data_IF_658246782557
#
_entry.id   IF_658246782557
#
_cell.length_a   1.000
_cell.length_b   1.000
_cell.length_c   1.000
_cell.angle_alpha   90.00
_cell.angle_beta   90.00
_cell.angle_gamma   90.00
#
_symmetry.space_group_name_H-M   'P 1'
#
loop_
_entity.id
_entity.type
_entity.pdbx_description
1 polymer ?
#
# COMPACT_ATOMS: atom_id res chain seq x y z
N UNK A 1 -26.17 -9.81 -4.27
CA UNK A 1 -24.69 -10.23 -5.04
C UNK A 1 -24.09 -8.65 -5.23
N UNK A 2 -23.52 -8.20 -4.41
CA UNK A 2 -22.76 -7.49 -5.17
C UNK A 2 -21.50 -8.09 -5.98
N UNK A 3 -21.68 -7.39 -7.27
CA UNK A 3 -20.12 -8.09 -8.21
C UNK A 3 -18.94 -7.73 -7.58
N UNK A 4 -18.86 -8.51 -7.21
CA UNK A 4 -17.37 -8.39 -5.79
C UNK A 4 -16.48 -9.20 -7.29
N UNK A 5 -16.08 -9.27 -8.24
CA UNK A 5 -14.72 -8.98 -9.03
C UNK A 5 -13.99 -8.08 -9.25
N UNK A 6 -12.86 -8.48 -8.21
CA UNK A 6 -11.75 -7.10 -8.46
C UNK A 6 -11.72 -6.62 -9.76
N UNK A 7 -11.31 -5.32 -9.98
CA UNK A 7 -10.71 -4.66 -10.80
C UNK A 7 -9.78 -4.19 -11.07
N UNK A 8 -9.35 -3.52 -12.24
CA UNK A 8 -8.14 -3.36 -12.62
C UNK A 8 -7.23 -2.45 -11.68
N UNK A 9 -5.91 -2.29 -11.22
CA UNK A 9 -5.50 -1.66 -10.07
C UNK A 9 -5.62 -0.03 -11.00
N UNK A 10 -5.91 0.21 -11.76
CA UNK A 10 -6.12 1.78 -12.49
C UNK A 10 -7.79 2.32 -11.81
N UNK A 11 -8.58 1.42 -12.37
CA UNK A 11 -10.25 1.31 -11.62
C UNK A 11 -10.90 2.45 -10.01
N UNK A 12 -9.49 1.74 -9.23
CA UNK A 12 -9.63 2.18 -8.57
C UNK A 12 -8.68 3.44 -7.85
N UNK A 13 -7.74 3.77 -8.67
CA UNK A 13 -6.99 4.84 -8.85
C UNK A 13 -7.42 5.95 -9.21
N UNK A 14 -8.18 5.96 -10.54
CA UNK A 14 -8.92 6.77 -11.08
C UNK A 14 -10.45 7.36 -10.50
N UNK A 15 -11.13 6.45 -9.46
CA UNK A 15 -12.65 6.34 -9.08
C UNK A 15 -11.83 7.10 -7.08
N UNK A 16 -11.37 6.85 -6.64
CA UNK A 16 -10.60 7.53 -5.24
C UNK A 16 -11.56 6.85 -4.43
N UNK A 17 -10.96 5.08 -4.70
CA UNK A 17 -11.67 4.46 -3.99
C UNK A 17 -11.25 4.03 -2.66
N UNK A 18 -11.31 4.68 -1.91
CA UNK A 18 -10.98 4.32 -0.45
C UNK A 18 -11.63 3.52 0.74
N UNK A 19 -11.60 2.71 1.34
CA UNK A 19 -12.40 2.28 2.22
C UNK A 19 -11.74 3.18 3.78
N UNK A 20 -12.65 4.11 4.17
CA UNK A 20 -12.29 4.77 5.49
C UNK A 20 -12.94 4.56 6.99
N UNK A 21 -13.23 3.25 6.76
CA UNK A 21 -13.88 2.72 7.36
C UNK A 21 -13.70 1.13 7.76
N UNK A 22 -12.40 0.68 7.65
CA UNK A 22 -12.06 -0.96 7.25
C UNK A 22 -12.60 -1.78 8.91
N UNK A 23 -13.14 -3.07 8.21
CA UNK A 23 -13.21 -3.69 9.32
C UNK A 23 -12.21 -4.32 9.94
N UNK A 24 -11.62 -5.38 11.14
CA UNK A 24 -10.77 -5.95 11.67
C UNK A 24 -10.33 -6.57 10.98
N UNK A 25 -10.92 -7.54 10.06
CA UNK A 25 -10.00 -8.27 9.35
C UNK A 25 -9.79 -7.65 8.23
N UNK A 26 -9.88 -6.21 7.27
CA UNK A 26 -9.75 -5.69 6.72
C UNK A 26 -8.10 -5.19 7.15
N UNK A 27 -8.03 -5.05 8.35
CA UNK A 27 -6.78 -4.40 9.13
C UNK A 27 -6.23 -5.52 9.13
N UNK A 28 -6.00 -6.32 9.53
CA UNK A 28 -4.70 -7.62 9.53
C UNK A 28 -4.96 -7.96 8.42
N UNK A 29 -5.57 -8.16 7.29
CA UNK A 29 -4.94 -8.24 5.98
C UNK A 29 -3.84 -7.59 5.52
N UNK A 30 -4.30 -6.51 5.75
CA UNK A 30 -3.45 -5.32 4.68
C UNK A 30 -1.84 -5.37 6.02
N UNK A 31 -2.29 -5.24 7.29
CA UNK A 31 -1.05 -5.13 7.97
C UNK A 31 0.15 -6.70 7.64
N UNK A 32 -0.46 -8.03 7.51
CA UNK A 32 0.17 -8.79 6.67
C UNK A 32 0.95 -8.70 5.66
N UNK A 33 -0.04 -7.77 4.52
CA UNK A 33 0.41 -7.38 3.70
C UNK A 33 1.50 -6.06 3.18
N UNK A 34 1.71 -5.39 4.21
CA UNK A 34 2.57 -4.42 4.79
C UNK A 34 3.81 -4.85 4.71
N UNK A 35 3.50 -5.77 6.00
CA UNK A 35 5.03 -6.87 6.57
C UNK A 35 5.58 -7.54 5.23
N UNK A 36 4.95 -8.21 4.53
CA UNK A 36 5.27 -8.78 3.34
C UNK A 36 6.05 -7.68 2.61
N UNK A 37 5.61 -6.94 2.01
CA UNK A 37 6.41 -5.79 1.42
C UNK A 37 8.12 -5.36 2.07
N UNK A 38 7.48 -5.35 3.52
CA UNK A 38 9.05 -5.12 4.09
C UNK A 38 9.71 -6.16 4.12
N UNK A 39 9.52 -7.26 4.05
CA UNK A 39 10.59 -8.72 3.66
C UNK A 39 10.82 -8.58 2.60
N UNK A 40 9.95 -8.51 1.16
CA UNK A 40 10.43 -8.56 0.18
C UNK A 40 11.72 -6.97 -0.22
N UNK A 41 11.88 -6.65 0.42
CA UNK A 41 12.46 -5.03 0.38
C UNK A 41 13.86 -5.40 0.64
N UNK A 42 13.81 -6.52 2.36
CA UNK A 42 14.91 -6.77 2.71
C UNK A 42 15.72 -7.76 2.06
N UNK A 43 14.80 -8.77 1.45
CA UNK A 43 15.30 -9.62 0.27
C UNK A 43 15.73 -8.63 -0.81
N UNK A 44 15.24 -7.86 -1.35
CA UNK A 44 15.79 -7.48 -2.55
C UNK A 44 17.23 -6.69 -2.10
N UNK A 45 17.41 -6.10 -1.05
CA UNK A 45 18.77 -5.18 -0.63
C UNK A 45 19.62 -6.27 -0.05
N UNK A 46 19.49 -7.90 0.46
CA UNK A 46 20.43 -8.47 0.28
C UNK A 46 20.66 -9.07 -0.33
N UNK A 47 20.36 -8.89 -1.72
CA UNK A 47 20.30 -9.59 -2.95
C UNK A 47 21.02 -8.71 -3.78
N UNK A 48 21.07 -7.33 -3.61
CA UNK A 48 21.21 -6.38 -4.37
C UNK A 48 22.78 -6.41 -5.56
N UNK A 49 24.07 -7.13 -4.72
CA UNK A 49 24.91 -7.33 -5.56
C UNK A 49 25.14 -8.62 -6.60
N UNK A 50 24.00 -9.54 -6.73
CA UNK A 50 23.88 -10.42 -6.88
C UNK A 50 22.86 -10.01 -8.15
N UNK A 51 22.04 -9.06 -8.50
CA UNK A 51 21.01 -9.23 -9.64
C UNK A 51 21.50 -7.85 -10.56
N UNK A 52 21.01 -7.88 -11.51
CA UNK A 52 21.17 -6.82 -12.60
C UNK A 52 20.75 -5.74 -12.10
N UNK A 53 21.41 -4.57 -12.58
CA UNK A 53 20.79 -3.16 -12.44
C UNK A 53 19.40 -3.27 -12.57
N UNK A 54 18.80 -3.23 -13.77
CA UNK A 54 17.53 -3.23 -14.04
C UNK A 54 16.71 -4.12 -13.54
N UNK A 55 16.62 -5.25 -12.72
CA UNK A 55 16.00 -6.20 -11.90
C UNK A 55 15.75 -5.45 -10.93
N UNK A 56 16.53 -5.13 -10.44
CA UNK A 56 16.91 -4.66 -8.76
C UNK A 56 16.03 -2.78 -9.11
N UNK A 57 16.61 -2.21 -9.93
CA UNK A 57 15.76 -0.92 -9.74
C UNK A 57 14.17 -0.86 -10.13
N UNK A 58 13.80 -1.52 -10.72
CA UNK A 58 12.36 -2.13 -10.99
C UNK A 58 11.61 -2.62 -9.99
N UNK A 59 12.04 -3.89 -9.16
CA UNK A 59 11.38 -3.92 -7.98
C UNK A 59 10.90 -3.45 -6.99
N UNK A 60 12.73 -2.65 -6.29
CA UNK A 60 12.86 -1.59 -5.72
C UNK A 60 11.98 -0.25 -5.93
N UNK A 61 11.42 0.35 -7.29
CA UNK A 61 10.46 1.23 -7.57
C UNK A 61 9.01 0.40 -7.41
N UNK A 62 9.21 -0.71 -7.45
CA UNK A 62 7.32 -1.01 -7.61
C UNK A 62 7.17 -1.23 -6.05
N UNK A 63 8.36 -1.97 -5.39
CA UNK A 63 8.28 -2.08 -3.53
C UNK A 63 7.86 -0.70 -3.15
N UNK A 64 8.75 0.25 -3.12
CA UNK A 64 8.38 1.44 -3.14
C UNK A 64 7.58 2.34 -3.16
N UNK A 65 6.68 2.43 -4.08
CA UNK A 65 5.45 2.73 -4.88
C UNK A 65 4.53 1.83 -4.06
N UNK A 66 4.39 0.48 -3.88
CA UNK A 66 3.45 -0.08 -3.06
C UNK A 66 3.31 0.40 -1.40
N UNK A 67 4.59 0.31 -0.85
CA UNK A 67 4.99 1.13 0.36
C UNK A 67 4.22 2.43 0.77
N UNK A 68 4.38 3.04 -0.45
CA UNK A 68 3.63 4.52 -0.09
C UNK A 68 2.01 4.58 -0.78
N UNK A 69 1.22 3.76 -1.02
CA UNK A 69 -0.03 3.54 -1.59
C UNK A 69 -0.71 3.03 0.28
N UNK A 70 0.29 1.95 0.70
CA UNK A 70 -0.04 1.59 1.79
C UNK A 70 0.19 2.62 2.80
N UNK A 71 1.11 3.58 3.27
CA UNK A 71 1.33 4.41 4.05
C UNK A 71 0.26 5.55 3.79
N UNK A 72 -0.37 6.00 2.69
CA UNK A 72 -1.41 7.01 2.52
C UNK A 72 -2.90 6.08 2.77
N UNK A 73 -3.32 4.63 2.59
CA UNK A 73 -4.33 3.73 3.02
C UNK A 73 -4.24 4.08 4.41
N UNK A 74 -3.27 3.54 4.82
CA UNK A 74 -3.21 3.57 6.79
C UNK A 74 -3.57 5.35 7.23
N UNK A 75 -2.98 5.74 6.46
CA UNK A 75 -3.62 7.37 6.75
C UNK A 75 -4.77 7.69 6.75
N UNK A 76 -5.40 7.27 5.76
CA UNK A 76 -7.10 7.32 5.46
C UNK A 76 -7.56 7.03 6.39
N UNK A 77 -7.34 5.60 7.39
CA UNK A 77 -8.42 5.19 8.21
C UNK A 77 -8.27 6.04 9.77
N UNK A 78 -7.03 6.44 10.24
CA UNK A 78 -7.15 7.08 11.17
C UNK A 78 -7.38 8.79 11.05
N UNK A 79 -8.44 9.12 10.69
CA UNK A 79 -8.97 10.93 10.55
C UNK A 79 -7.95 11.51 11.86
N UNK A 80 -7.05 11.72 12.02
CA UNK A 80 -6.64 12.82 12.98
C UNK A 80 -7.81 14.08 12.98
N UNK A 81 -8.30 14.50 13.96
CA UNK A 81 -9.39 15.44 14.13
C UNK A 81 -8.58 16.82 13.64
N UNK A 82 -8.86 17.24 12.16
CA UNK A 82 -8.40 18.49 11.83
C UNK A 82 -8.50 19.39 13.70
N UNK A 83 -7.56 19.80 13.52
CA UNK A 83 -7.67 20.56 14.25
C UNK A 83 -8.66 21.60 13.97
N UNK A 84 -9.54 22.01 15.02
CA UNK A 84 -10.60 23.08 14.46
C UNK A 84 -10.01 24.10 14.04
N UNK A 85 -10.30 24.74 12.97
CA UNK A 85 -9.71 26.44 12.82
C UNK A 85 -9.82 27.28 13.76
N UNK A 86 -8.67 27.62 14.26
CA UNK A 86 -8.72 28.84 15.02
C UNK A 86 -9.65 29.95 14.19
N UNK A 87 -10.46 31.21 14.92
CA UNK A 87 -10.93 31.85 14.25
C UNK A 87 -10.08 33.33 13.76
#
# INVERSE_FOLDING_TARGET
>A
MIDDEPHSASYYDEHNYWTLDPTAVDKQIYDAFSSGVVDLLQLLDDNKPMLSRDVYARLFASLLHLSRVLGEYEDGWDPRPSKPDDP
#
